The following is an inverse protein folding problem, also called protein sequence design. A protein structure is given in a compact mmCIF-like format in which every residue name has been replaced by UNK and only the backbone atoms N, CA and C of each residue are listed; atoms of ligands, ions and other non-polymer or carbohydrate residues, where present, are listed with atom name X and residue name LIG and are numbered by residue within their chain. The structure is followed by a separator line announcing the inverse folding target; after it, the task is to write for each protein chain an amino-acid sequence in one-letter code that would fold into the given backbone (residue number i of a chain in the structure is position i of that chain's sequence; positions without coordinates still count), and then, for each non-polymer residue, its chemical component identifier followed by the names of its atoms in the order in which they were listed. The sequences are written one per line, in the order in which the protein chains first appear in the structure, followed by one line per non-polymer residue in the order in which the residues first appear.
data_IF_504575382211
#
_entry.id   IF_504575382211
#
_cell.length_a   1.000
_cell.length_b   1.000
_cell.length_c   1.000
_cell.angle_alpha   90.00
_cell.angle_beta   90.00
_cell.angle_gamma   90.00
#
_symmetry.space_group_name_H-M   'P 1'
#
loop_
_entity.id
_entity.type
_entity.pdbx_description
1 polymer ?
#
# COMPACT_ATOMS: atom_id res chain seq x y z
N UNK A 1 7.35 13.17 1.98
CA UNK A 1 7.52 11.96 1.39
C UNK A 1 8.65 11.53 0.63
N UNK A 2 9.21 10.14 0.97
CA UNK A 2 10.82 10.02 1.04
C UNK A 2 10.50 9.23 -1.10
N UNK A 3 10.15 8.19 -0.99
CA UNK A 3 9.57 7.96 -2.69
C UNK A 3 8.30 6.78 -2.71
N UNK A 4 7.96 7.16 -3.69
CA UNK A 4 6.58 6.57 -4.20
C UNK A 4 7.15 6.45 -5.79
N UNK A 5 6.62 4.87 -6.32
CA UNK A 5 6.49 3.86 -7.57
C UNK A 5 5.77 2.46 -7.53
N UNK A 6 5.84 2.30 -9.23
CA UNK A 6 5.57 1.21 -8.97
C UNK A 6 6.77 -0.02 -9.22
N UNK A 7 5.96 -1.33 -8.81
CA UNK A 7 7.26 -2.58 -9.24
C UNK A 7 6.53 -3.10 -10.03
N UNK A 8 6.99 -2.76 -11.48
CA UNK A 8 5.95 -3.63 -12.69
C UNK A 8 6.31 -4.99 -12.87
N UNK A 9 5.66 -5.90 -13.12
CA UNK A 9 5.79 -7.36 -13.07
C UNK A 9 5.60 -6.94 -14.95
N UNK A 10 6.52 -7.89 -15.68
CA UNK A 10 6.47 -7.95 -17.17
C UNK A 10 5.63 -9.14 -17.38
N UNK A 11 5.54 -10.34 -16.07
CA UNK A 11 5.46 -11.57 -16.69
C UNK A 11 3.83 -12.06 -16.33
N UNK A 12 2.60 -12.64 -17.07
CA UNK A 12 1.52 -12.97 -16.52
C UNK A 12 1.46 -14.37 -15.48
N UNK A 13 2.20 -15.36 -15.44
CA UNK A 13 1.62 -16.42 -14.31
C UNK A 13 2.44 -15.80 -13.08
N UNK A 14 1.75 -15.77 -11.87
CA UNK A 14 2.20 -16.26 -10.58
C UNK A 14 3.91 -16.38 -10.36
N UNK A 15 3.93 -17.20 -10.92
CA UNK A 15 4.93 -18.37 -10.56
C UNK A 15 6.30 -17.54 -11.26
N UNK A 16 6.09 -16.84 -12.10
CA UNK A 16 7.43 -15.59 -12.59
C UNK A 16 6.64 -14.14 -11.56
N UNK A 17 5.40 -14.07 -11.62
CA UNK A 17 5.72 -12.36 -10.91
C UNK A 17 5.92 -12.24 -9.89
N UNK A 18 5.64 -13.39 -8.46
CA UNK A 18 6.47 -13.49 -7.05
C UNK A 18 7.53 -13.46 -7.77
N UNK A 19 8.56 -13.80 -7.96
CA UNK A 19 10.27 -13.59 -8.02
C UNK A 19 10.15 -11.94 -8.60
N UNK A 20 9.67 -11.73 -9.35
CA UNK A 20 9.48 -10.08 -9.84
C UNK A 20 9.69 -8.89 -8.74
N UNK A 21 8.28 -9.45 -7.76
CA UNK A 21 7.57 -8.27 -6.80
C UNK A 21 9.02 -8.49 -5.56
N UNK A 22 9.35 -9.63 -5.19
CA UNK A 22 10.33 -10.11 -4.52
C UNK A 22 11.49 -9.57 -4.58
N UNK A 23 11.91 -8.96 -5.99
CA UNK A 23 13.52 -8.72 -6.51
C UNK A 23 13.32 -7.13 -5.97
N UNK A 24 11.95 -6.78 -6.49
CA UNK A 24 11.38 -5.17 -6.43
C UNK A 24 11.40 -4.49 -5.15
N UNK A 25 10.70 -5.74 -4.16
CA UNK A 25 10.59 -5.24 -2.67
C UNK A 25 12.34 -4.97 -1.94
N UNK A 26 13.30 -5.98 -2.68
CA UNK A 26 14.56 -6.40 -2.44
C UNK A 26 15.19 -5.21 -2.20
N UNK A 27 15.17 -4.36 -3.81
CA UNK A 27 16.18 -3.38 -3.67
C UNK A 27 15.42 -2.16 -3.08
N UNK A 28 13.90 -1.57 -3.15
CA UNK A 28 13.52 -0.95 -1.91
C UNK A 28 13.47 -1.16 -0.68
N UNK A 29 13.79 -1.92 0.14
CA UNK A 29 14.38 -2.67 1.62
C UNK A 29 15.82 -2.22 1.56
N UNK A 30 16.91 -2.31 0.65
CA UNK A 30 17.89 -2.64 0.49
C UNK A 30 18.15 -0.93 0.68
N UNK A 31 17.66 0.13 -0.47
CA UNK A 31 17.49 1.17 -0.55
C UNK A 31 17.44 2.84 0.56
N UNK A 32 16.56 1.60 1.86
CA UNK A 32 15.62 2.74 2.46
C UNK A 32 15.49 2.05 3.81
N UNK A 33 15.90 2.92 5.03
CA UNK A 33 15.81 1.95 6.34
C UNK A 33 14.31 2.13 6.53
N UNK A 34 13.72 1.05 6.81
CA UNK A 34 12.05 0.95 6.99
C UNK A 34 12.06 0.58 7.86
N UNK A 35 11.12 1.04 9.05
CA UNK A 35 10.80 0.70 10.59
C UNK A 35 9.67 -0.02 10.60
N UNK A 36 8.51 0.48 9.11
CA UNK A 36 7.19 -0.57 9.83
C UNK A 36 6.51 -1.07 8.30
N UNK A 37 6.19 -1.60 8.16
CA UNK A 37 4.82 -1.80 6.68
C UNK A 37 3.83 -1.73 7.13
N UNK A 38 2.89 -1.20 5.91
CA UNK A 38 1.00 -1.08 6.11
C UNK A 38 1.32 -1.62 4.15
N UNK A 39 -0.01 -2.18 4.26
CA UNK A 39 -0.93 -2.78 3.06
C UNK A 39 -2.39 -2.51 3.30
N UNK A 40 -2.30 -2.26 2.17
CA UNK A 40 -3.99 -2.31 1.85
C UNK A 40 -4.70 -3.47 1.84
N UNK A 41 -5.60 -3.95 2.54
CA UNK A 41 -6.66 -5.62 2.40
C UNK A 41 -7.54 -5.05 1.94
N UNK A 42 -7.28 -5.76 0.72
CA UNK A 42 -8.12 -6.03 -0.74
C UNK A 42 -8.81 -6.97 -1.11
N UNK A 43 -10.36 -7.51 -0.79
CA UNK A 43 -11.11 -8.45 -0.62
C UNK A 43 -11.76 -8.62 -2.13
N UNK A 44 -11.80 -7.84 -2.77
CA UNK A 44 -12.89 -8.54 -4.06
C UNK A 44 -12.04 -8.02 -5.74
N UNK A 45 -12.45 -8.96 -6.26
CA UNK A 45 -12.47 -8.99 -8.01
C UNK A 45 -13.37 -9.76 -8.31
N UNK A 46 -13.88 -9.11 -9.79
CA UNK A 46 -15.66 -9.12 -10.11
C UNK A 46 -15.61 -10.86 -10.50
N UNK A 47 -14.32 -11.37 -10.93
CA UNK A 47 -14.07 -12.62 -11.43
C UNK A 47 -13.67 -13.56 -9.70
N UNK A 48 -14.35 -14.98 -9.68
CA UNK A 48 -13.63 -15.70 -8.77
C UNK A 48 -11.69 -16.08 -9.18
N UNK A 49 -11.69 -16.32 -9.98
CA UNK A 49 -10.12 -16.42 -10.77
C UNK A 49 -9.47 -15.39 -10.60
N UNK A 50 -9.81 -14.70 -10.56
CA UNK A 50 -8.44 -13.20 -10.51
C UNK A 50 -8.97 -13.43 -8.98
N UNK A 51 -9.93 -12.83 -8.31
CA UNK A 51 -9.73 -12.97 -6.85
C UNK A 51 -8.71 -14.04 -6.03
N UNK A 52 -9.03 -15.54 -6.75
CA UNK A 52 -8.17 -16.23 -6.20
C UNK A 52 -6.20 -15.89 -6.69
N UNK A 53 -6.05 -15.18 -7.69
CA UNK A 53 -4.48 -14.65 -7.90
C UNK A 53 -4.49 -14.15 -7.06
N UNK A 54 -4.73 -12.95 -6.79
CA UNK A 54 -5.03 -11.63 -6.18
C UNK A 54 -4.53 -12.05 -4.45
N UNK A 55 -5.65 -12.87 -4.04
CA UNK A 55 -4.69 -13.62 -2.94
C UNK A 55 -3.94 -14.42 -2.74
N UNK A 56 -3.71 -15.12 -3.85
CA UNK A 56 -1.86 -15.98 -3.95
C UNK A 56 -1.17 -14.68 -3.44
N UNK A 57 -0.75 -13.73 -4.40
CA UNK A 57 0.19 -12.68 -4.71
C UNK A 57 0.26 -12.25 -3.75
N UNK A 58 -1.04 -11.88 -3.12
CA UNK A 58 -1.33 -11.37 -1.84
C UNK A 58 -0.48 -11.99 -0.36
N UNK A 59 -0.83 -12.98 -0.57
CA UNK A 59 0.06 -13.99 0.79
C UNK A 59 1.61 -14.22 0.28
N UNK A 60 2.29 -14.03 -1.08
CA UNK A 60 3.35 -13.94 -1.05
C UNK A 60 4.32 -12.61 -0.55
N UNK A 61 3.72 -11.07 -0.83
CA UNK A 61 4.17 -10.31 -0.24
C UNK A 61 3.57 -10.65 1.28
N UNK A 62 2.99 -10.65 2.04
CA UNK A 62 2.54 -10.88 3.42
C UNK A 62 3.86 -11.52 3.87
N UNK A 63 4.17 -12.92 3.24
CA UNK A 63 5.43 -13.88 3.49
C UNK A 63 6.60 -13.33 3.36
N UNK A 64 7.20 -12.18 2.58
CA UNK A 64 7.79 -11.77 2.43
C UNK A 64 8.20 -10.49 3.67
N UNK A 65 7.16 -9.53 3.98
CA UNK A 65 6.62 -8.63 4.89
C UNK A 65 7.37 -9.12 6.42
N UNK A 66 6.36 -10.48 6.34
CA UNK A 66 7.24 -10.86 7.95
C UNK A 66 8.02 -11.66 7.76
N UNK A 67 8.81 -12.17 6.79
CA UNK A 67 10.03 -13.02 6.37
C UNK A 67 11.03 -11.90 7.02
N UNK A 68 10.93 -10.42 6.69
CA UNK A 68 11.71 -9.43 6.67
C UNK A 68 11.22 -8.15 7.78
N UNK A 69 10.57 -8.04 8.41
CA UNK A 69 10.14 -7.01 9.22
C UNK A 69 9.35 -8.11 10.46
N UNK A 70 9.15 -8.90 10.14
CA UNK A 70 8.68 -9.88 11.50
C UNK A 70 6.64 -9.51 11.45
N UNK A 71 6.56 -7.98 11.18
CA UNK A 71 5.00 -7.59 11.03
C UNK A 71 4.58 -7.01 10.10
N UNK A 72 3.24 -6.80 9.76
CA UNK A 72 2.71 -5.91 9.16
C UNK A 72 1.59 -4.95 9.21
N UNK A 73 1.04 -4.24 9.05
CA UNK A 73 -0.19 -3.36 9.21
C UNK A 73 -1.49 -3.63 7.87
N UNK A 74 -2.52 -3.74 8.28
CA UNK A 74 -3.10 -4.18 7.15
C UNK A 74 -4.84 -2.41 7.52
N UNK A 75 -4.85 -2.35 6.19
CA UNK A 75 -5.88 -1.48 6.30
C UNK A 75 -6.82 -1.37 5.03
N UNK A 76 -8.09 -1.21 5.51
CA UNK A 76 -9.54 -1.23 4.34
C UNK A 76 -9.13 0.12 3.59
N UNK A 77 -10.03 -0.33 2.25
CA UNK A 77 -10.43 1.22 1.54
C UNK A 77 -10.72 1.99 2.52
N UNK A 78 -11.94 1.23 3.09
CA UNK A 78 -12.81 2.03 4.23
C UNK A 78 -12.08 2.92 5.32
N UNK A 79 -11.51 2.40 6.05
CA UNK A 79 -10.54 2.98 7.05
C UNK A 79 -9.45 3.86 6.33
N UNK A 80 -9.05 3.84 5.07
CA UNK A 80 -7.77 5.05 5.13
C UNK A 80 -9.18 6.02 3.50
N UNK A 81 -9.91 5.76 3.63
CA UNK A 81 -11.00 7.01 2.84
C UNK A 81 -11.49 7.58 4.01
N UNK A 82 -11.85 7.07 5.41
CA UNK A 82 -12.26 7.93 6.85
C UNK A 82 -11.22 8.65 7.01
N UNK A 83 -10.48 8.02 7.18
CA UNK A 83 -9.20 8.62 7.81
C UNK A 83 -8.46 10.08 6.89
N UNK A 84 -8.32 9.66 5.80
CA UNK A 84 -7.81 10.55 5.10
C UNK A 84 -8.82 11.81 4.54
N UNK A 85 -10.22 11.71 4.65
CA UNK A 85 -11.50 12.79 3.81
C UNK A 85 -11.99 12.70 5.17
N UNK A 86 -12.17 12.01 5.74
CA UNK A 86 -13.44 12.19 6.79
C UNK A 86 -14.82 11.60 6.44
N UNK A 87 -15.06 10.87 5.23
CA UNK A 87 -15.74 9.98 4.49
C UNK A 87 -15.55 9.04 4.34
N UNK A 88 -16.72 7.69 4.56
CA UNK A 88 -15.66 6.54 4.09
C UNK A 88 -16.43 6.24 2.39
N UNK A 89 -17.11 7.10 2.18
CA UNK A 89 -17.51 7.43 0.75
C UNK A 89 -17.14 7.83 -0.62
N UNK A 90 -15.64 8.48 -0.02
CA UNK A 90 -15.13 9.35 -0.73
C UNK A 90 -14.67 8.36 -2.18
N UNK A 91 -14.31 8.70 -2.76
CA UNK A 91 -13.91 8.76 -4.19
C UNK A 91 -12.39 8.79 -4.24
N UNK A 92 -11.73 7.90 -5.56
CA UNK A 92 -10.31 8.29 -5.08
C UNK A 92 -9.48 8.90 -5.64
N UNK A 93 -10.70 9.99 -6.43
CA UNK A 93 -10.03 11.27 -6.83
C UNK A 93 -9.64 12.27 -5.57
N UNK A 94 -10.50 12.36 -4.41
CA UNK A 94 -10.62 12.61 -3.59
C UNK A 94 -9.62 12.63 -2.31
N UNK A 95 -9.58 11.07 -2.46
CA UNK A 95 -8.15 10.57 -1.51
C UNK A 95 -6.47 11.14 -2.12
N UNK A 96 -6.66 10.78 -3.56
CA UNK A 96 -5.37 11.45 -4.10
C UNK A 96 -5.58 13.03 -3.90
N UNK A 97 -6.44 13.92 -3.79
CA UNK A 97 -6.37 14.74 -3.70
C UNK A 97 -5.64 15.10 -1.79
N UNK A 98 -6.08 14.48 -0.85
CA UNK A 98 -5.49 14.95 0.39
C UNK A 98 -4.32 14.04 0.42
N UNK A 99 -3.97 13.41 -0.38
CA UNK A 99 -2.50 12.73 -0.46
C UNK A 99 -1.71 13.82 -0.90
N UNK A 100 -1.70 15.01 -1.99
CA UNK A 100 -1.27 15.48 -2.63
C UNK A 100 -1.34 16.83 -1.55
N UNK A 101 -1.97 17.61 -0.95
CA UNK A 101 -2.37 18.20 0.14
C UNK A 101 -1.57 17.98 1.29
N UNK A 102 -1.73 16.54 2.11
CA UNK A 102 -1.14 16.22 3.19
C UNK A 102 0.78 16.00 3.32
N UNK A 103 1.04 16.12 2.05
CA UNK A 103 2.32 15.49 1.23
C UNK A 103 3.27 16.96 0.81
N UNK A 104 2.50 17.86 0.76
CA UNK A 104 2.51 18.98 -0.21
C UNK A 104 2.82 18.84 -1.80
N UNK A 105 2.42 17.99 -2.26
CA UNK A 105 2.68 17.80 -3.56
C UNK A 105 1.94 18.26 -4.43
N UNK A 106 2.71 19.36 -5.66
CA UNK A 106 1.99 20.31 -6.29
C UNK A 106 1.66 19.03 -7.92
N UNK A 107 2.20 18.01 -8.45
CA UNK A 107 2.05 17.60 -9.18
C UNK A 107 1.12 16.34 -8.93
N UNK A 108 0.02 16.21 -10.27
CA UNK A 108 -0.40 15.48 -9.80
C UNK A 108 -0.06 13.89 -10.38
N UNK A 109 -0.19 13.17 -9.03
CA UNK A 109 0.20 11.88 -8.88
C UNK A 109 -0.51 10.65 -9.92
N UNK A 110 0.08 10.36 -10.60
CA UNK A 110 -0.23 9.30 -11.46
C UNK A 110 0.45 7.63 -12.26
N UNK A 111 -0.09 6.49 -12.02
CA UNK A 111 -1.49 6.00 -11.45
C UNK A 111 -1.85 5.98 -10.39
N UNK A 112 -3.30 6.30 -10.20
CA UNK A 112 -3.98 6.06 -8.79
C UNK A 112 -3.43 5.18 -7.84
N UNK A 113 -3.20 4.16 -8.09
CA UNK A 113 -2.08 2.90 -7.46
C UNK A 113 -1.49 3.58 -6.07
N UNK A 114 -0.36 4.77 -7.32
CA UNK A 114 0.87 5.16 -6.36
C UNK A 114 0.21 6.16 -5.10
N UNK A 115 -1.29 7.05 -5.84
CA UNK A 115 -1.64 7.56 -4.37
C UNK A 115 -2.39 6.52 -2.91
N UNK A 116 -2.75 5.60 -3.79
CA UNK A 116 -3.59 4.51 -2.99
C UNK A 116 -2.62 4.23 -1.91
N UNK A 117 -1.48 3.64 -2.13
CA UNK A 117 -0.18 3.33 -1.70
C UNK A 117 0.25 4.50 -0.50
N UNK A 118 0.28 5.52 -1.12
CA UNK A 118 0.82 6.86 -0.24
C UNK A 118 -0.70 6.64 0.80
N UNK A 119 -1.52 6.76 0.34
CA UNK A 119 -3.10 6.92 1.36
C UNK A 119 -2.25 6.17 2.81
N UNK A 120 -2.47 4.77 2.39
CA UNK A 120 -1.97 3.59 3.16
C UNK A 120 -1.07 3.98 4.35
N UNK A 121 0.34 4.26 3.55
CA UNK A 121 1.24 5.02 4.47
C UNK A 121 1.10 6.05 5.40
N UNK A 122 0.55 7.52 4.84
CA UNK A 122 -0.62 8.30 5.82
C UNK A 122 -1.30 7.68 7.14
N UNK A 123 -2.30 7.06 6.52
CA UNK A 123 -3.10 6.26 7.54
C UNK A 123 -2.46 5.72 8.79
N UNK A 124 -1.65 4.65 8.11
CA UNK A 124 -0.37 4.33 9.70
C UNK A 124 0.20 5.20 10.06
N UNK A 125 0.49 6.54 9.77
CA UNK A 125 1.51 6.77 10.04
C UNK A 125 0.77 7.96 11.20
N UNK A 126 -0.64 8.22 10.87
CA UNK A 126 -1.18 8.78 11.56
C UNK A 126 -1.64 8.23 12.92
N UNK A 127 -1.83 7.06 13.24
CA UNK A 127 -2.38 5.62 13.91
C UNK A 127 -0.79 6.17 14.95
N UNK A 128 -0.02 5.52 14.31
CA UNK A 128 1.12 5.90 15.19
C UNK A 128 1.08 6.61 15.77
N UNK A 129 0.94 8.10 15.40
CA UNK A 129 1.45 8.97 16.44
C UNK A 129 0.58 9.09 17.61
N UNK A 130 -1.00 8.50 17.39
CA UNK A 130 -2.15 8.89 17.96
C UNK A 130 -1.83 7.57 19.35
N UNK A 131 -0.71 6.44 19.41
CA UNK A 131 -0.84 5.19 20.00
C UNK A 131 0.31 6.16 20.81
N UNK A 132 1.35 6.95 20.22
CA UNK A 132 2.29 7.54 20.96
C UNK A 132 1.80 8.27 21.73
N UNK A 133 1.21 9.35 21.21
CA UNK A 133 0.24 10.62 22.36
C UNK A 133 -0.73 9.96 23.33
N UNK A 134 -0.91 8.69 23.68
CA UNK A 134 -1.41 7.83 24.95
C UNK A 134 -0.55 7.61 26.02
N UNK A 135 0.49 7.29 25.66
CA UNK A 135 1.68 6.85 26.79
C UNK A 135 1.49 7.83 27.52
#
# INVERSE_FOLDING_TARGET
LVEAGLIKMKAEDLQFQIPQMVEGLDRLFQNHKIDEVAMEDIFYAHNPATTIKLAQFRGAIMLKLLQDFGQFHEYTALQVKKALTGKAKAGKEQVAFMVQRLLSIKKEIRPLDISDAMAVAITHSQRVKLQQGKK
#
